data_IF_616657927614
#
_entry.id   IF_616657927614
#
_cell.length_a   1.000
_cell.length_b   1.000
_cell.length_c   1.000
_cell.angle_alpha   90.00
_cell.angle_beta   90.00
_cell.angle_gamma   90.00
#
_symmetry.space_group_name_H-M   'P 1'
#
loop_
_entity.id
_entity.type
_entity.pdbx_description
1 polymer ?
#
# COMPACT_ATOMS: atom_id res chain seq x y z
N UNK A 1 4.23 -3.59 -8.50
CA UNK A 1 3.64 -2.04 -9.02
C UNK A 1 4.68 -1.21 -9.44
N UNK A 2 6.22 -1.60 -9.66
CA UNK A 2 6.88 -0.50 -9.82
C UNK A 2 7.10 -0.69 -11.45
N UNK A 3 6.71 -1.57 -12.03
CA UNK A 3 6.19 -1.82 -13.42
C UNK A 3 5.59 -1.36 -14.43
N UNK A 4 4.50 -0.95 -13.24
CA UNK A 4 2.65 -0.60 -14.01
C UNK A 4 2.60 0.71 -13.58
N UNK A 5 3.28 1.87 -12.55
CA UNK A 5 2.94 2.91 -12.38
C UNK A 5 4.30 3.41 -11.30
N UNK A 6 5.38 3.25 -10.94
CA UNK A 6 6.37 4.11 -10.55
C UNK A 6 6.21 5.60 -10.50
N UNK A 7 5.82 5.96 -11.75
CA UNK A 7 5.74 7.86 -11.32
C UNK A 7 4.54 8.24 -10.66
N UNK A 8 3.73 7.46 -10.44
CA UNK A 8 2.44 7.70 -9.99
C UNK A 8 2.86 7.66 -8.43
N UNK A 9 3.89 6.42 -7.97
CA UNK A 9 4.21 5.92 -6.67
C UNK A 9 4.65 6.82 -6.03
N UNK A 10 5.63 7.46 -6.91
CA UNK A 10 6.84 8.71 -6.36
C UNK A 10 5.68 10.19 -6.28
N UNK A 11 4.68 10.11 -7.29
CA UNK A 11 4.20 11.38 -6.94
C UNK A 11 3.01 11.45 -5.94
N UNK A 12 3.04 10.19 -5.30
CA UNK A 12 1.89 9.71 -4.32
C UNK A 12 2.74 10.26 -2.80
N UNK A 13 4.28 9.41 -2.86
CA UNK A 13 4.74 9.50 -1.54
C UNK A 13 5.37 10.58 -1.79
N UNK A 14 5.32 11.78 -3.10
CA UNK A 14 5.55 13.18 -2.38
C UNK A 14 4.51 13.98 -1.99
N UNK A 15 3.44 13.45 -2.36
CA UNK A 15 1.91 14.50 -1.83
C UNK A 15 1.95 13.91 -0.62
N UNK A 16 2.04 12.63 0.38
CA UNK A 16 2.21 12.54 1.70
C UNK A 16 3.27 12.01 2.71
N UNK A 17 4.13 12.70 2.62
CA UNK A 17 5.62 13.04 2.80
C UNK A 17 5.88 11.21 3.15
N UNK A 18 5.39 10.36 2.13
CA UNK A 18 5.98 9.04 2.76
C UNK A 18 7.54 8.40 2.00
N UNK A 19 8.11 7.23 2.27
CA UNK A 19 9.22 6.31 2.14
C UNK A 19 8.35 5.14 1.50
N UNK A 20 9.36 5.39 0.50
CA UNK A 20 9.27 4.22 -1.04
C UNK A 20 10.28 2.89 -0.45
N UNK A 21 9.52 1.65 -0.26
CA UNK A 21 10.25 0.48 0.06
C UNK A 21 10.37 -0.75 -0.96
N UNK A 22 11.35 -0.74 -1.23
CA UNK A 22 11.47 -2.34 -2.54
C UNK A 22 11.45 -3.15 -1.68
N UNK A 23 10.30 -4.02 -1.84
CA UNK A 23 10.18 -5.31 -0.67
C UNK A 23 9.50 -6.25 -1.74
N UNK A 24 10.12 -7.11 -2.04
CA UNK A 24 10.18 -8.23 -3.31
C UNK A 24 10.06 -9.41 -2.51
N UNK A 25 9.39 -10.56 -3.19
CA UNK A 25 8.54 -12.00 -3.03
C UNK A 25 10.45 -12.95 -2.67
N UNK A 26 10.38 -13.03 -4.12
CA UNK A 26 11.73 -13.69 -4.46
C UNK A 26 12.97 -12.48 -4.59
N UNK A 27 14.08 -13.27 -3.94
CA UNK A 27 15.38 -12.50 -3.41
C UNK A 27 16.80 -12.21 -4.78
N UNK A 28 16.34 -11.96 -5.79
CA UNK A 28 17.68 -11.70 -6.58
C UNK A 28 18.24 -9.97 -6.72
N UNK A 29 19.42 -9.92 -5.86
CA UNK A 29 19.77 -8.38 -5.44
C UNK A 29 19.58 -7.32 -6.86
N UNK A 30 19.55 -8.41 -7.82
CA UNK A 30 19.65 -7.03 -9.60
C UNK A 30 18.50 -6.74 -9.77
N UNK A 31 16.74 -7.60 -9.11
CA UNK A 31 15.66 -6.94 -9.27
C UNK A 31 15.63 -5.63 -8.35
N UNK A 32 15.99 -5.80 -6.80
CA UNK A 32 16.26 -4.44 -6.15
C UNK A 32 17.05 -3.70 -6.87
N UNK A 33 18.08 -3.70 -6.97
CA UNK A 33 18.71 -2.65 -7.74
C UNK A 33 17.97 -1.96 -9.14
N UNK A 34 17.29 -2.67 -10.17
CA UNK A 34 16.33 -2.19 -10.90
C UNK A 34 15.45 -1.53 -10.67
N UNK A 35 15.15 -1.59 -9.78
CA UNK A 35 13.30 -1.07 -8.82
C UNK A 35 14.23 0.44 -8.56
N UNK A 36 15.03 0.28 -7.72
CA UNK A 36 16.23 1.52 -7.10
C UNK A 36 16.42 2.20 -8.31
N UNK A 37 17.40 2.08 -9.44
CA UNK A 37 17.45 2.48 -10.64
C UNK A 37 15.77 3.50 -11.05
N UNK A 38 15.20 2.47 -11.16
CA UNK A 38 14.11 3.23 -11.94
C UNK A 38 13.41 4.68 -10.94
N UNK A 39 13.34 4.31 -10.02
CA UNK A 39 12.88 5.24 -8.77
C UNK A 39 13.88 6.44 -8.85
N UNK A 40 15.24 6.05 -9.22
CA UNK A 40 16.14 7.35 -9.14
C UNK A 40 16.06 8.16 -10.05
N UNK A 41 15.61 7.45 -11.20
CA UNK A 41 15.23 8.40 -12.18
C UNK A 41 14.15 9.64 -12.28
N UNK A 42 12.95 9.46 -11.09
CA UNK A 42 12.29 9.67 -10.92
C UNK A 42 12.66 10.83 -9.54
N UNK A 43 13.66 10.74 -9.33
CA UNK A 43 14.41 11.57 -8.37
C UNK A 43 14.14 11.30 -6.73
N UNK A 44 13.29 10.03 -6.94
CA UNK A 44 13.36 9.59 -5.50
C UNK A 44 14.79 8.08 -4.95
N UNK A 45 15.04 8.42 -3.77
CA UNK A 45 15.52 7.25 -3.31
C UNK A 45 14.63 6.28 -2.42
N UNK A 46 14.69 5.32 -2.94
CA UNK A 46 13.98 3.90 -1.95
C UNK A 46 14.64 3.33 -1.05
N UNK A 47 14.39 2.95 -0.13
CA UNK A 47 14.69 1.55 0.83
C UNK A 47 14.31 0.38 0.44
N UNK A 48 15.10 -0.47 1.28
CA UNK A 48 14.69 -2.04 0.88
C UNK A 48 15.75 -2.73 0.21
N UNK A 49 16.73 -2.35 -0.37
CA UNK A 49 17.94 -2.38 -1.23
C UNK A 49 18.80 -3.09 -0.30
N UNK A 50 19.01 -3.08 0.80
CA UNK A 50 19.86 -3.55 1.95
C UNK A 50 18.99 -3.46 3.47
N UNK A 51 17.92 -4.85 3.58
CA UNK A 51 16.85 -4.68 4.42
C UNK A 51 17.80 -5.01 6.30
N UNK A 52 17.59 -4.67 6.95
CA UNK A 52 18.42 -5.16 8.37
C UNK A 52 17.15 -5.36 9.74
N UNK A 53 16.05 -5.47 8.74
CA UNK A 53 15.21 -5.67 10.39
C UNK A 53 14.27 -6.79 9.70
N UNK A 54 13.46 -7.76 10.63
CA UNK A 54 12.61 -8.81 10.02
C UNK A 54 11.43 -8.84 10.58
N UNK A 55 10.40 -8.79 10.13
CA UNK A 55 8.91 -8.80 10.30
C UNK A 55 8.61 -10.30 10.94
N UNK A 56 8.46 -10.52 12.10
CA UNK A 56 7.63 -11.85 12.44
C UNK A 56 6.51 -12.47 11.62
N UNK A 57 6.67 -13.98 11.98
CA UNK A 57 5.26 -14.37 11.40
C UNK A 57 5.37 -14.37 9.71
N UNK A 58 6.28 -13.75 9.16
CA UNK A 58 6.50 -14.35 7.30
C UNK A 58 7.50 -14.79 7.36
N UNK A 59 7.02 -16.38 6.32
CA UNK A 59 8.12 -16.77 5.88
C UNK A 59 8.61 -16.67 4.72
N UNK A 60 8.47 -15.58 4.14
CA UNK A 60 8.69 -15.18 2.33
C UNK A 60 10.01 -14.28 2.87
N UNK A 61 11.07 -14.10 1.81
CA UNK A 61 11.96 -13.09 1.57
C UNK A 61 11.40 -11.33 1.98
N UNK A 62 9.74 -11.55 1.92
CA UNK A 62 9.32 -10.07 2.39
C UNK A 62 9.14 -9.98 3.80
N UNK A 63 9.99 -10.82 4.39
CA UNK A 63 10.25 -10.73 6.20
C UNK A 63 11.54 -9.52 6.51
N UNK A 64 11.70 -9.33 5.48
CA UNK A 64 13.16 -8.85 5.17
C UNK A 64 12.89 -7.49 5.31
N UNK A 65 12.84 -6.45 6.05
CA UNK A 65 12.57 -5.09 5.62
C UNK A 65 13.53 -3.79 6.34
N UNK A 66 13.85 -2.62 5.62
CA UNK A 66 14.12 -1.28 6.07
C UNK A 66 14.11 -1.14 7.41
N UNK A 67 14.67 -0.85 7.95
CA UNK A 67 14.69 -0.28 9.72
C UNK A 67 14.11 0.76 10.03
N UNK A 68 14.42 2.00 8.77
CA UNK A 68 13.95 3.38 8.33
C UNK A 68 12.37 3.59 7.48
N UNK A 69 12.14 2.05 6.94
CA UNK A 69 11.09 2.23 5.91
C UNK A 69 9.87 1.43 6.83
N UNK A 70 9.65 -0.39 6.70
CA UNK A 70 8.51 -0.75 6.81
C UNK A 70 8.59 -1.04 8.24
N UNK A 71 9.88 -1.00 8.79
CA UNK A 71 10.03 -1.25 10.24
C UNK A 71 9.30 -0.61 10.90
N UNK A 72 9.59 0.61 11.00
CA UNK A 72 9.58 2.21 11.75
C UNK A 72 8.01 3.00 10.92
N UNK A 73 7.66 1.99 10.56
CA UNK A 73 6.28 2.97 9.48
C UNK A 73 5.19 2.48 10.55
N UNK A 74 4.56 3.29 10.55
CA UNK A 74 2.84 3.10 11.84
C UNK A 74 1.80 2.63 10.77
N UNK A 75 2.04 3.20 9.32
CA UNK A 75 1.22 2.77 8.36
C UNK A 75 1.78 2.49 7.06
N UNK A 76 0.89 1.30 6.58
CA UNK A 76 1.93 0.52 5.50
C UNK A 76 0.71 0.38 3.88
N UNK A 77 1.14 1.26 3.09
CA UNK A 77 0.36 1.14 1.59
C UNK A 77 1.10 -0.27 1.02
N UNK A 78 0.03 -1.32 1.07
CA UNK A 78 0.30 -2.28 0.14
C UNK A 78 -0.49 -2.54 -1.17
N UNK A 79 0.27 -2.28 -1.99
CA UNK A 79 -0.09 -2.89 -3.72
C UNK A 79 0.16 -4.24 -4.59
N UNK A 80 -0.59 -5.03 -5.15
CA UNK A 80 -0.51 -6.38 -5.69
C UNK A 80 -0.03 -7.25 -4.68
N UNK A 81 -0.50 -7.31 -3.72
CA UNK A 81 0.06 -8.15 -2.12
C UNK A 81 -0.82 -9.48 -2.10
N UNK A 82 0.23 -10.53 -1.23
CA UNK A 82 -0.86 -11.26 -0.51
C UNK A 82 -0.83 -10.90 1.13
N UNK A 83 -1.62 -12.24 1.07
CA UNK A 83 -2.87 -12.14 2.46
C UNK A 83 -1.64 -11.99 3.96
N UNK A 84 -0.83 -13.08 3.90
CA UNK A 84 0.43 -13.77 4.74
C UNK A 84 0.88 -12.15 4.86
N UNK A 85 1.37 -11.33 4.11
CA UNK A 85 2.44 -9.99 4.97
C UNK A 85 1.32 -8.87 4.90
N UNK A 86 -0.12 -9.16 5.03
CA UNK A 86 -0.67 -8.31 5.15
C UNK A 86 -1.63 -7.93 6.64
N UNK A 87 -1.57 -9.93 7.05
CA UNK A 87 -1.88 -10.00 8.42
C UNK A 87 -0.34 -9.72 9.61
N UNK A 88 0.83 -10.57 9.01
CA UNK A 88 1.67 -10.37 9.60
C UNK A 88 2.20 -8.76 9.74
N UNK A 89 2.03 -7.74 8.93
CA UNK A 89 2.02 -6.16 9.35
C UNK A 89 1.35 -5.86 10.34
N UNK A 90 -0.01 -5.87 10.39
CA UNK A 90 -1.00 -5.97 11.31
C UNK A 90 -0.60 -6.38 12.46
N UNK A 91 0.00 -7.81 12.61
CA UNK A 91 0.17 -8.27 13.92
C UNK A 91 1.53 -7.78 14.70
N UNK A 92 2.19 -6.73 13.81
CA UNK A 92 3.32 -6.18 14.60
C UNK A 92 2.67 -4.77 14.31
N UNK A 93 1.60 -4.58 14.69
CA UNK A 93 0.62 -3.22 15.31
C UNK A 93 0.85 -1.73 14.05
N UNK A 94 1.23 -2.48 12.97
CA UNK A 94 1.12 -1.48 11.28
C UNK A 94 -0.38 -1.41 11.47
N UNK A 95 -0.81 0.10 10.20
CA UNK A 95 -1.90 -0.01 10.22
C UNK A 95 -1.77 -0.55 8.41
N UNK A 96 -2.34 -0.96 7.85
CA UNK A 96 -1.77 -1.50 6.57
C UNK A 96 -3.15 -0.77 5.24
N UNK A 97 -3.23 -0.21 4.75
CA UNK A 97 -3.88 -0.05 3.58
C UNK A 97 -3.48 -0.92 2.03
N UNK A 98 -4.58 -1.70 1.80
CA UNK A 98 -4.66 -2.09 0.69
C UNK A 98 -5.00 -1.81 -0.73
N UNK A 99 -4.34 -1.89 -1.67
CA UNK A 99 -4.89 -2.18 -3.17
C UNK A 99 -4.79 -3.23 -3.72
N UNK A 100 -6.08 -3.85 -4.08
CA UNK A 100 -6.72 -4.99 -4.52
C UNK A 100 -7.31 -5.27 -5.52
N UNK A 101 -7.32 -5.84 -6.44
CA UNK A 101 -8.70 -6.27 -7.65
C UNK A 101 -9.72 -6.85 -7.20
N UNK A 102 -9.69 -7.99 -5.84
CA UNK A 102 -10.54 -8.63 -5.67
C UNK A 102 -10.66 -8.13 -4.14
N UNK A 103 -12.22 -8.27 -4.30
CA UNK A 103 -12.93 -7.75 -2.61
C UNK A 103 -12.79 -9.10 -1.94
N UNK A 104 -12.78 -10.39 -2.51
CA UNK A 104 -12.85 -11.57 -1.37
C UNK A 104 -11.52 -11.85 -1.18
N UNK A 105 -9.94 -11.34 -1.72
CA UNK A 105 -8.98 -11.35 -1.61
C UNK A 105 -8.69 -11.48 0.25
N UNK A 106 -7.79 -12.24 0.81
CA UNK A 106 -7.16 -12.28 2.02
C UNK A 106 -6.59 -10.95 2.51
N UNK A 107 -6.08 -10.21 1.54
CA UNK A 107 -5.26 -8.86 1.47
C UNK A 107 -6.28 -8.19 2.07
N UNK A 108 -7.47 -7.92 1.20
CA UNK A 108 -8.60 -7.21 1.09
C UNK A 108 -9.42 -7.06 2.21
N UNK A 109 -9.47 -8.19 2.74
CA UNK A 109 -10.58 -8.68 4.20
C UNK A 109 -9.70 -8.36 5.53
N UNK A 110 -7.72 -8.60 5.28
CA UNK A 110 -7.12 -8.60 6.23
C UNK A 110 -6.37 -6.97 6.47
N UNK A 111 -6.64 -6.45 5.56
CA UNK A 111 -6.20 -4.58 5.51
C UNK A 111 -7.09 -4.06 6.54
N UNK A 112 -6.38 -3.45 7.12
CA UNK A 112 -7.82 -2.02 7.90
C UNK A 112 -8.78 -1.54 7.09
N UNK A 113 -8.13 -1.26 5.57
CA UNK A 113 -8.52 -0.07 4.74
C UNK A 113 -8.15 -0.68 3.52
N UNK A 114 -9.18 -1.22 2.59
CA UNK A 114 -8.98 -1.78 1.36
C UNK A 114 -9.63 -0.78 0.26
N UNK A 115 -9.09 -0.94 -1.12
CA UNK A 115 -9.42 -0.05 -2.08
C UNK A 115 -9.30 -1.40 -3.12
N UNK A 116 -10.43 -1.64 -3.70
CA UNK A 116 -10.41 -2.12 -4.69
C UNK A 116 -10.67 -1.35 -5.88
N UNK A 117 -9.41 -1.67 -6.65
CA UNK A 117 -9.15 -0.91 -7.78
C UNK A 117 -8.12 -1.41 -8.25
N UNK A 118 -7.80 -0.90 -9.78
CA UNK A 118 -6.90 -1.13 -10.55
C UNK A 118 -5.57 -0.18 -9.56
N UNK A 119 -4.44 -0.81 -10.00
CA UNK A 119 -3.45 0.13 -8.69
C UNK A 119 -3.09 1.52 -9.89
N UNK A 120 -2.92 1.18 -11.13
CA UNK A 120 -2.80 2.55 -11.93
C UNK A 120 -4.50 3.42 -12.11
N UNK A 121 -5.10 3.20 -11.38
CA UNK A 121 -5.87 4.00 -11.38
C UNK A 121 -5.88 4.76 -9.91
N UNK A 122 -5.95 3.71 -8.88
CA UNK A 122 -6.14 3.86 -7.76
C UNK A 122 -4.63 5.01 -7.32
N UNK A 123 -3.57 5.13 -7.43
CA UNK A 123 -2.58 4.90 -6.94
C UNK A 123 -2.71 6.81 -7.80
N UNK A 124 -2.79 7.54 -8.82
CA UNK A 124 -2.81 9.17 -9.08
C UNK A 124 -4.05 9.59 -8.49
N UNK A 125 -5.12 8.78 -8.31
CA UNK A 125 -6.54 9.43 -7.95
C UNK A 125 -6.12 9.34 -6.00
N UNK A 126 -5.10 8.21 -5.25
CA UNK A 126 -4.59 9.00 -4.02
C UNK A 126 -3.99 10.06 -4.03
N UNK A 127 -3.29 10.39 -4.81
CA UNK A 127 -2.15 11.18 -5.20
C UNK A 127 -2.77 13.04 -5.03
N UNK A 128 -3.97 12.74 -5.97
CA UNK A 128 -4.87 13.85 -6.13
C UNK A 128 -5.95 14.12 -4.65
N UNK A 129 -6.24 13.25 -4.23
CA UNK A 129 -7.16 13.20 -2.59
C UNK A 129 -6.49 13.37 -1.91
N UNK A 130 -4.87 13.18 -1.55
CA UNK A 130 -4.11 13.79 -0.82
C UNK A 130 -4.09 15.06 -1.06
N UNK A 131 -3.62 15.99 -1.94
CA UNK A 131 -3.79 17.16 -1.97
C UNK A 131 -4.60 18.05 -1.78
N UNK A 132 -5.75 17.25 -2.42
CA UNK A 132 -7.26 17.77 -1.55
C UNK A 132 -7.33 17.84 -0.23
N UNK A 133 -6.67 16.89 0.28
CA UNK A 133 -7.09 16.43 2.07
C UNK A 133 -6.40 17.44 2.87
N UNK A 134 -5.07 17.70 2.17
CA UNK A 134 -3.96 18.80 3.04
C UNK A 134 -4.77 19.88 3.70
N UNK A 135 -5.56 20.30 2.79
CA UNK A 135 -6.45 21.59 2.99
C UNK A 135 -7.50 21.42 3.81
N UNK A 136 -7.84 20.03 4.13
CA UNK A 136 -9.22 19.95 5.15
C UNK A 136 -8.58 19.66 6.49
N UNK A 137 -8.76 20.67 7.30
CA UNK A 137 -8.85 20.47 8.89
C UNK A 137 -8.43 18.88 9.21
N UNK A 138 -7.41 18.58 9.89
CA UNK A 138 -7.25 17.50 10.71
C UNK A 138 -8.18 16.48 11.41
N UNK A 139 -9.37 17.35 12.31
CA UNK A 139 -10.96 16.76 13.02
C UNK A 139 -11.38 16.49 12.06
N UNK A 140 -11.41 17.00 10.86
CA UNK A 140 -13.14 16.34 9.96
C UNK A 140 -12.11 15.34 9.58
N UNK A 141 -10.91 14.93 9.15
CA UNK A 141 -9.81 13.45 8.51
C UNK A 141 -9.95 12.80 10.02
N UNK A 142 -9.96 13.20 10.89
CA UNK A 142 -9.83 11.93 11.92
C UNK A 142 -11.32 11.45 12.36
N UNK A 143 -12.26 12.41 11.84
CA UNK A 143 -13.87 11.71 12.30
C UNK A 143 -14.10 11.03 10.97
N UNK A 144 -13.77 10.92 9.88
CA UNK A 144 -13.90 10.12 8.75
C UNK A 144 -13.27 8.74 9.13
N UNK A 145 -12.04 9.10 9.37
CA UNK A 145 -11.08 7.53 9.48
C UNK A 145 -11.78 7.24 10.44
N UNK A 146 -12.33 7.27 11.66
CA UNK A 146 -13.17 6.76 12.75
C UNK A 146 -14.47 6.00 12.42
N UNK A 147 -15.42 6.54 11.47
CA UNK A 147 -16.54 5.96 10.82
C UNK A 147 -16.27 4.47 9.87
N UNK A 148 -15.02 5.06 9.39
CA UNK A 148 -14.65 3.65 8.37
C UNK A 148 -14.60 2.54 8.63
N UNK A 149 -15.51 1.30 7.74
CA UNK A 149 -15.70 -0.32 8.33
C UNK A 149 -15.20 -0.65 7.14
N UNK A 150 -14.00 -0.93 7.24
CA UNK A 150 -13.32 -2.31 5.83
C UNK A 150 -14.65 -3.38 5.61
N UNK A 151 -15.01 -3.69 6.19
CA UNK A 151 -16.08 -4.84 5.98
C UNK A 151 -17.29 -4.62 5.31
N UNK A 152 -18.07 -3.43 5.73
CA UNK A 152 -19.05 -2.85 5.19
C UNK A 152 -18.71 -2.32 3.67
N UNK A 153 -17.51 -1.69 3.44
CA UNK A 153 -16.66 -1.01 2.56
C UNK A 153 -16.94 -1.94 0.89
N UNK A 154 -16.26 -3.54 1.76
CA UNK A 154 -16.28 -4.41 1.07
C UNK A 154 -17.30 -5.24 0.17
N UNK A 155 -18.13 -5.28 1.31
CA UNK A 155 -19.99 -5.80 0.91
C UNK A 155 -20.90 -4.91 -0.20
N UNK A 156 -20.36 -3.13 -0.26
CA UNK A 156 -20.54 -2.35 -0.77
C UNK A 156 -20.09 -2.57 -2.34
N UNK A 157 -19.06 -3.25 -2.40
CA UNK A 157 -18.51 -3.55 -3.56
C UNK A 157 -18.64 -4.39 -4.13
N UNK A 158 -18.95 -5.92 -2.72
CA UNK A 158 -19.71 -7.55 -3.69
C UNK A 158 -21.23 -6.72 -4.25
N UNK A 159 -21.81 -6.31 -3.58
CA UNK A 159 -23.10 -5.55 -3.83
C UNK A 159 -23.20 -4.83 -5.29
N UNK A 160 -22.41 -4.06 -5.09
CA UNK A 160 -22.19 -3.60 -6.60
C UNK A 160 -21.65 -4.53 -7.73
N UNK A 161 -20.93 -5.31 -7.71
CA UNK A 161 -20.06 -6.25 -8.69
C UNK A 161 -21.68 -7.10 -9.08
N UNK A 162 -22.42 -7.82 -8.21
CA UNK A 162 -23.88 -8.25 -8.06
C UNK A 162 -24.95 -7.77 -8.90
N UNK A 163 -24.87 -6.68 -9.32
CA UNK A 163 -25.85 -5.71 -9.46
C UNK A 163 -25.76 -5.55 -11.02
N UNK A 164 -24.71 -5.53 -11.27
CA UNK A 164 -23.83 -5.40 -12.78
C UNK A 164 -23.55 -3.89 -12.69
N UNK A 165 -23.64 -3.13 -13.89
CA UNK A 165 -23.63 -1.78 -14.03
C UNK A 165 -25.24 -2.01 -15.20
N UNK A 166 -26.30 -1.80 -14.40
CA UNK A 166 -27.30 -1.25 -14.84
C UNK A 166 -27.69 0.33 -14.75
N UNK A 167 -27.07 0.37 -16.32
CA UNK A 167 -27.21 1.97 -16.29
C UNK A 167 -28.82 1.96 -16.40
#
# INVERSE_FOLDING_TARGET
ATALCAKEIAGLAKAIPARIEANIFYPPEKRRALIAKEFAKLGEKILGTKPTKKIRGLGSARSNVDAEGIWKADVVLVMLEDGDRTEALRKSGKKVIAIDLNPLSRTAQKADIAIVDNITRAVPMLGKKAKEFRKKGEKLLRAKIKKFNNKKNLDSVLNRMRKGNTK
#
